data_IF_474173610563
#
_entry.id   IF_474173610563
#
_cell.length_a   1.000
_cell.length_b   1.000
_cell.length_c   1.000
_cell.angle_alpha   90.00
_cell.angle_beta   90.00
_cell.angle_gamma   90.00
#
_symmetry.space_group_name_H-M   'P 1'
#
loop_
_entity.id
_entity.type
_entity.pdbx_description
1 polymer ?
#
# COMPACT_ATOMS: atom_id res chain seq x y z
N UNK A 1 -25.01 -18.60 -40.77
CA UNK A 1 -24.03 -18.83 -40.11
C UNK A 1 -23.71 -17.43 -39.34
N UNK A 2 -23.81 -18.03 -38.44
CA UNK A 2 -24.27 -16.45 -37.03
C UNK A 2 -22.52 -16.87 -36.51
N UNK A 3 -21.54 -16.18 -36.57
CA UNK A 3 -20.48 -15.67 -35.79
C UNK A 3 -20.99 -15.41 -34.14
N UNK A 4 -20.36 -16.38 -33.64
CA UNK A 4 -20.82 -16.40 -32.07
C UNK A 4 -19.35 -15.61 -31.53
N UNK A 5 -20.17 -13.82 -31.67
CA UNK A 5 -19.08 -13.16 -30.91
C UNK A 5 -19.09 -13.42 -29.47
N UNK A 6 -18.23 -13.81 -29.17
CA UNK A 6 -18.75 -14.10 -27.14
C UNK A 6 -17.71 -12.33 -27.28
N UNK A 7 -17.94 -12.10 -26.08
CA UNK A 7 -17.38 -11.09 -25.54
C UNK A 7 -15.80 -11.44 -24.91
N UNK A 8 -14.79 -10.76 -24.99
CA UNK A 8 -13.58 -11.51 -25.05
C UNK A 8 -13.31 -11.62 -23.19
N UNK A 9 -13.14 -12.97 -23.20
CA UNK A 9 -13.02 -13.59 -21.71
C UNK A 9 -12.30 -12.60 -20.93
N UNK A 10 -12.83 -12.06 -19.61
CA UNK A 10 -12.39 -11.24 -18.83
C UNK A 10 -10.87 -11.73 -18.50
N UNK A 11 -9.85 -10.82 -18.24
CA UNK A 11 -8.30 -11.29 -18.03
C UNK A 11 -8.39 -12.46 -16.82
N UNK A 12 -7.93 -13.37 -16.11
CA UNK A 12 -8.03 -14.15 -14.98
C UNK A 12 -7.77 -12.93 -13.62
N UNK A 13 -8.44 -12.76 -12.98
CA UNK A 13 -8.32 -11.99 -11.68
C UNK A 13 -6.48 -11.87 -11.27
N UNK A 14 -5.62 -10.89 -12.28
CA UNK A 14 -4.61 -11.13 -11.05
C UNK A 14 -4.93 -10.31 -9.77
N UNK A 15 -4.53 -11.23 -8.65
CA UNK A 15 -3.73 -11.15 -7.63
C UNK A 15 -2.87 -9.93 -7.48
N UNK A 16 -2.73 -8.60 -7.20
CA UNK A 16 -1.44 -8.04 -7.17
C UNK A 16 -1.28 -7.93 -5.94
N UNK A 17 -0.23 -8.27 -5.21
CA UNK A 17 0.27 -8.23 -3.48
C UNK A 17 0.88 -6.94 -3.42
N UNK A 18 0.46 -6.07 -2.52
CA UNK A 18 1.74 -4.79 -2.26
C UNK A 18 2.68 -5.39 -1.65
N UNK A 19 4.07 -5.40 -2.13
CA UNK A 19 5.11 -5.94 -1.99
C UNK A 19 5.64 -4.77 -1.48
N UNK A 20 5.33 -3.23 -1.07
CA UNK A 20 5.91 -2.65 -0.31
C UNK A 20 5.45 -2.85 0.98
N UNK A 21 4.47 -4.06 1.30
CA UNK A 21 4.03 -4.30 2.70
C UNK A 21 4.94 -5.50 3.40
N UNK A 22 5.80 -5.82 2.55
CA UNK A 22 6.43 -6.92 2.32
C UNK A 22 8.03 -6.01 2.52
N UNK A 23 8.02 -5.47 2.70
CA UNK A 23 9.51 -4.02 2.88
C UNK A 23 9.81 -4.12 4.58
N UNK A 24 8.27 -3.80 5.02
CA UNK A 24 8.76 -3.33 6.19
C UNK A 24 8.75 -5.22 7.70
N UNK A 25 10.10 -5.05 7.90
CA UNK A 25 10.08 -5.71 9.51
C UNK A 25 8.99 -6.82 10.08
N UNK A 26 8.10 -5.79 10.48
CA UNK A 26 7.19 -5.95 11.62
C UNK A 26 6.51 -6.25 11.00
N UNK A 27 5.64 -6.08 9.42
CA UNK A 27 4.88 -6.80 9.36
C UNK A 27 5.17 -7.90 8.46
N UNK A 28 6.30 -8.41 8.07
CA UNK A 28 6.88 -9.74 7.75
C UNK A 28 6.54 -10.46 9.11
N UNK A 29 6.88 -10.16 10.07
CA UNK A 29 6.89 -11.39 11.28
C UNK A 29 6.15 -11.60 11.66
N UNK A 30 4.92 -10.36 11.46
CA UNK A 30 3.44 -10.48 11.84
C UNK A 30 3.12 -11.73 10.71
N UNK A 31 3.01 -11.23 9.72
CA UNK A 31 2.81 -11.75 8.53
C UNK A 31 3.34 -13.41 8.28
N UNK A 32 4.58 -13.59 8.80
CA UNK A 32 5.37 -15.36 8.93
C UNK A 32 4.85 -15.72 10.11
N UNK A 33 4.85 -15.08 11.37
CA UNK A 33 4.00 -16.15 12.27
C UNK A 33 2.46 -16.37 12.41
N UNK A 34 1.23 -15.16 11.45
CA UNK A 34 0.14 -15.56 11.30
C UNK A 34 -0.02 -16.55 10.54
N UNK A 35 0.93 -17.00 9.40
CA UNK A 35 1.01 -18.16 8.41
C UNK A 35 1.11 -19.30 9.08
N UNK A 36 2.07 -19.62 9.72
CA UNK A 36 2.26 -20.00 10.16
C UNK A 36 1.56 -21.05 11.37
N UNK A 37 0.96 -20.26 12.42
CA UNK A 37 -0.50 -20.55 12.66
C UNK A 37 -1.73 -20.81 12.10
N UNK A 38 -2.08 -20.62 10.74
CA UNK A 38 -2.84 -20.78 9.55
C UNK A 38 -2.50 -22.14 9.47
N UNK A 39 -1.83 -22.20 9.14
CA UNK A 39 -1.08 -23.32 9.08
C UNK A 39 -1.48 -24.51 9.86
N UNK A 40 -0.90 -24.46 11.03
CA UNK A 40 -1.07 -25.33 11.93
C UNK A 40 -2.71 -25.52 12.45
N UNK A 41 -3.51 -24.67 12.05
CA UNK A 41 -4.68 -24.73 12.52
C UNK A 41 -5.34 -25.44 11.45
N UNK A 42 -5.25 -25.38 10.45
CA UNK A 42 -5.93 -26.37 9.34
C UNK A 42 -4.63 -27.50 8.75
N UNK A 43 -4.19 -27.77 9.69
CA UNK A 43 -3.27 -29.27 9.90
C UNK A 43 -4.68 -30.25 10.06
N UNK A 44 -5.06 -31.42 9.28
CA UNK A 44 -5.58 -32.26 8.92
C UNK A 44 -7.02 -31.94 8.44
N UNK A 45 -7.40 -30.71 7.86
CA UNK A 45 -8.09 -30.18 7.21
C UNK A 45 -8.57 -30.97 5.54
N UNK A 46 -7.03 -31.58 5.35
CA UNK A 46 -7.09 -32.00 3.94
C UNK A 46 -6.36 -33.53 3.90
N UNK A 47 -7.57 -34.37 3.97
CA UNK A 47 -6.88 -35.72 3.95
C UNK A 47 -6.64 -35.71 2.56
N UNK A 48 -5.09 -36.42 2.78
CA UNK A 48 -4.13 -36.40 1.70
C UNK A 48 -4.53 -37.17 -0.37
N UNK A 49 -5.54 -37.47 -0.43
CA UNK A 49 -6.71 -38.23 -1.36
C UNK A 49 -7.80 -36.59 -1.87
N UNK A 50 -7.88 -35.66 -1.22
CA UNK A 50 -8.75 -34.77 -1.94
C UNK A 50 -7.99 -33.68 -2.22
N UNK A 51 -7.66 -33.98 -3.56
CA UNK A 51 -7.04 -32.73 -5.03
C UNK A 51 -8.65 -31.86 -5.02
N UNK A 52 -8.27 -31.11 -4.38
CA UNK A 52 -9.48 -29.52 -4.46
C UNK A 52 -9.81 -29.38 -5.65
N UNK A 53 -10.87 -29.70 -6.44
CA UNK A 53 -11.59 -29.79 -7.77
C UNK A 53 -11.55 -28.62 -8.45
N UNK A 54 -11.49 -27.79 -7.64
CA UNK A 54 -12.28 -25.90 -7.93
C UNK A 54 -10.87 -25.22 -7.11
N UNK A 55 -10.00 -25.46 -6.55
CA UNK A 55 -9.15 -24.45 -5.70
C UNK A 55 -9.61 -23.43 -5.01
N UNK A 56 -10.15 -24.38 -4.24
CA UNK A 56 -11.25 -23.51 -3.06
C UNK A 56 -10.01 -23.47 -1.51
N UNK A 57 -9.03 -24.27 -1.53
CA UNK A 57 -8.15 -24.01 -0.67
C UNK A 57 -6.94 -23.32 -0.71
N UNK A 58 -7.13 -22.96 -1.62
CA UNK A 58 -5.76 -21.80 -2.12
C UNK A 58 -6.50 -20.39 -2.43
N UNK A 59 -7.75 -20.52 -2.97
CA UNK A 59 -9.05 -19.27 -2.46
C UNK A 59 -9.44 -18.95 -0.99
N UNK A 60 -9.33 -19.84 -0.25
CA UNK A 60 -9.44 -19.17 1.27
C UNK A 60 -7.73 -19.03 1.83
N UNK A 61 -7.01 -19.69 1.21
CA UNK A 61 -5.94 -19.34 1.60
C UNK A 61 -5.30 -17.83 1.43
N UNK A 62 -5.55 -17.26 -0.04
CA UNK A 62 -5.58 -16.36 -0.57
C UNK A 62 -6.14 -15.01 0.20
N UNK A 63 -7.37 -15.25 0.13
CA UNK A 63 -8.34 -14.26 1.14
C UNK A 63 -7.79 -14.22 2.45
N UNK A 64 -7.38 -15.13 3.36
CA UNK A 64 -6.98 -14.78 4.75
C UNK A 64 -5.56 -14.13 4.34
N UNK A 65 -4.59 -14.74 3.93
CA UNK A 65 -3.48 -13.93 3.47
C UNK A 65 -3.87 -12.15 2.86
N UNK A 66 -4.61 -12.10 2.09
CA UNK A 66 -5.03 -10.42 2.16
C UNK A 66 -5.64 -9.61 2.90
N UNK A 67 -6.43 -10.34 4.32
CA UNK A 67 -7.13 -9.99 5.21
C UNK A 67 -6.41 -9.57 6.02
N UNK A 68 -4.71 -10.39 6.87
CA UNK A 68 -3.97 -10.13 7.04
C UNK A 68 -3.42 -8.82 6.67
N UNK A 69 -2.55 -8.32 5.22
CA UNK A 69 -1.81 -7.50 4.99
C UNK A 69 -2.62 -6.90 4.94
N UNK A 70 -4.07 -6.42 4.68
CA UNK A 70 -5.05 -5.27 4.94
C UNK A 70 -4.83 -4.94 6.13
N UNK A 71 -4.62 -6.05 7.42
CA UNK A 71 -4.78 -5.15 8.99
C UNK A 71 -4.01 -4.57 9.21
N UNK A 72 -2.24 -5.24 8.84
CA UNK A 72 -1.06 -5.00 8.71
C UNK A 72 -0.70 -3.14 8.06
N UNK A 73 -1.43 -3.59 6.93
CA UNK A 73 -1.46 -2.13 6.48
C UNK A 73 -2.42 -1.03 7.16
N UNK A 74 -3.36 -1.04 7.49
CA UNK A 74 -4.19 -0.33 8.06
C UNK A 74 -3.32 -0.18 9.15
N UNK A 75 -2.86 -0.96 10.39
CA UNK A 75 -2.09 -0.45 11.55
C UNK A 75 -1.20 0.36 11.19
N UNK A 76 -0.08 0.29 10.33
CA UNK A 76 0.96 0.84 9.93
C UNK A 76 0.56 2.28 9.66
N UNK A 77 -0.53 2.38 8.89
CA UNK A 77 -0.78 3.80 8.53
C UNK A 77 -2.01 4.53 9.67
N UNK A 78 -2.42 3.89 10.43
CA UNK A 78 -3.04 4.52 11.91
C UNK A 78 -1.48 5.21 12.82
N UNK A 79 -0.59 3.93 12.90
CA UNK A 79 0.58 4.37 13.50
C UNK A 79 1.19 5.17 12.98
N UNK A 80 1.46 5.78 11.72
CA UNK A 80 2.41 6.79 11.18
C UNK A 80 1.83 7.76 11.45
N UNK A 81 0.01 8.08 11.11
CA UNK A 81 -1.05 9.26 11.27
C UNK A 81 -0.45 9.75 12.92
N UNK A 82 -0.71 8.81 13.88
CA UNK A 82 -0.76 8.80 15.29
C UNK A 82 0.81 9.99 15.64
N UNK A 83 1.91 8.99 15.06
CA UNK A 83 3.03 9.81 14.71
C UNK A 83 3.36 11.31 14.74
N UNK A 84 2.49 11.51 13.20
CA UNK A 84 2.69 12.55 12.58
C UNK A 84 1.63 13.74 13.64
N UNK A 85 1.40 13.59 14.37
CA UNK A 85 0.05 13.68 15.35
C UNK A 85 0.79 14.55 16.33
N UNK A 86 1.41 13.28 17.02
CA UNK A 86 2.44 13.93 18.16
C UNK A 86 3.42 14.66 17.63
N UNK A 87 4.39 14.57 16.85
CA UNK A 87 5.40 15.70 16.24
C UNK A 87 4.62 17.01 15.99
N UNK A 88 3.50 17.14 15.37
CA UNK A 88 2.84 18.29 15.34
C UNK A 88 2.32 19.00 16.91
N UNK A 89 2.13 18.30 17.79
CA UNK A 89 2.03 18.71 19.03
C UNK A 89 2.95 19.10 19.73
N UNK A 90 4.22 18.47 19.94
CA UNK A 90 5.15 18.98 20.53
C UNK A 90 5.94 19.59 19.55
N UNK A 91 5.41 20.35 18.49
CA UNK A 91 6.22 21.68 17.86
C UNK A 91 5.13 22.51 17.79
N UNK A 92 3.72 22.54 18.24
CA UNK A 92 2.99 23.27 18.59
C UNK A 92 3.53 24.00 19.87
N UNK A 93 3.96 23.05 21.09
CA UNK A 93 4.17 23.10 22.19
C UNK A 93 5.54 23.71 22.61
N UNK A 94 6.50 23.53 21.55
CA UNK A 94 8.10 24.14 22.13
C UNK A 94 7.94 25.55 21.11
N UNK A 95 7.01 25.52 20.52
CA UNK A 95 6.82 27.19 19.90
C UNK A 95 6.10 27.88 20.83
N UNK A 96 5.44 27.42 20.84
CA UNK A 96 4.55 28.13 22.49
C UNK A 96 5.65 28.79 23.23
N UNK A 97 6.09 27.66 24.16
CA UNK A 97 7.54 27.82 25.14
C UNK A 97 8.54 28.94 24.62
N UNK A 98 8.97 28.84 23.55
CA UNK A 98 9.90 29.59 22.47
C UNK A 98 9.68 30.93 22.44
N UNK A 99 8.20 31.31 22.38
CA UNK A 99 7.77 32.63 22.36
C UNK A 99 7.40 33.23 24.12
N UNK A 100 7.34 32.44 24.89
CA UNK A 100 7.03 32.60 26.41
C UNK A 100 8.86 33.17 26.68
N UNK A 101 10.08 32.32 26.44
CA UNK A 101 11.01 32.25 27.03
C UNK A 101 12.17 31.81 26.08
N UNK A 102 12.59 32.81 24.95
CA UNK A 102 13.50 32.73 23.96
C UNK A 102 14.47 31.62 24.26
N UNK A 103 14.96 30.44 23.72
CA UNK A 103 15.84 29.81 24.55
C UNK A 103 16.66 28.83 23.12
N UNK A 104 17.81 29.18 23.04
CA UNK A 104 18.43 28.28 21.92
C UNK A 104 18.60 26.45 21.87
N UNK A 105 18.78 25.87 23.06
CA UNK A 105 18.44 24.57 22.95
C UNK A 105 16.63 24.53 22.55
N UNK A 106 15.63 25.38 23.04
CA UNK A 106 14.03 25.31 22.51
C UNK A 106 13.83 25.47 20.74
N UNK A 107 14.60 26.11 20.36
CA UNK A 107 15.16 26.64 19.16
C UNK A 107 15.51 25.26 18.01
N UNK A 108 16.83 24.81 18.65
CA UNK A 108 16.92 23.70 18.47
C UNK A 108 16.11 22.32 18.13
N UNK A 109 15.57 22.30 18.85
CA UNK A 109 14.19 21.33 19.04
C UNK A 109 12.97 21.54 18.39
N UNK A 110 12.67 22.42 17.96
CA UNK A 110 11.80 22.82 16.98
C UNK A 110 12.45 23.12 15.59
N UNK A 111 13.64 23.35 15.15
CA UNK A 111 14.20 23.11 13.96
C UNK A 111 13.93 21.30 13.51
N UNK A 112 14.94 20.82 14.55
CA UNK A 112 14.60 19.08 14.31
C UNK A 112 13.33 18.14 14.18
N UNK A 113 12.02 19.19 14.91
CA UNK A 113 10.70 18.70 15.13
C UNK A 113 10.02 18.79 13.20
N UNK A 114 10.27 20.81 12.85
CA UNK A 114 10.39 20.85 11.46
C UNK A 114 10.49 19.81 10.20
N UNK A 115 11.81 19.45 10.82
CA UNK A 115 12.77 19.26 9.64
C UNK A 115 12.19 17.30 9.72
N UNK A 116 11.65 16.68 11.04
CA UNK A 116 11.10 15.54 10.86
C UNK A 116 9.56 15.36 9.94
N UNK A 117 8.97 16.59 10.88
CA UNK A 117 7.68 16.74 9.81
C UNK A 117 7.56 16.50 8.65
N UNK A 118 8.49 17.52 8.22
CA UNK A 118 9.44 17.99 5.97
C UNK A 118 9.62 16.54 5.86
N UNK A 119 10.05 15.83 6.16
CA UNK A 119 10.69 14.32 5.81
C UNK A 119 9.42 13.90 5.41
N UNK A 120 8.63 13.55 6.61
CA UNK A 120 6.85 12.54 6.58
C UNK A 120 6.59 13.37 5.45
N UNK A 121 6.28 14.08 5.12
CA UNK A 121 5.73 15.43 4.08
C UNK A 121 6.35 14.81 2.55
N UNK A 122 7.53 14.92 2.11
CA UNK A 122 7.98 14.14 1.42
C UNK A 122 7.93 12.95 1.15
N UNK A 123 7.75 12.19 2.16
CA UNK A 123 7.20 10.70 2.01
C UNK A 123 6.31 10.32 1.46
N UNK A 124 5.22 10.99 1.75
CA UNK A 124 4.03 11.17 1.20
C UNK A 124 4.08 11.79 -0.11
N UNK A 125 4.60 12.88 -0.16
CA UNK A 125 4.87 13.29 -1.68
C UNK A 125 5.63 12.41 -2.69
N UNK A 126 6.36 11.56 -2.33
CA UNK A 126 6.91 10.73 -2.88
C UNK A 126 6.35 9.80 -3.52
N UNK A 127 5.63 8.87 -2.58
CA UNK A 127 4.37 7.62 -2.66
C UNK A 127 3.01 8.36 -3.16
N UNK A 128 2.63 9.67 -3.62
CA UNK A 128 2.17 10.38 -4.42
C UNK A 128 2.38 10.27 -5.83
N UNK A 129 3.27 10.47 -6.19
CA UNK A 129 4.13 10.77 -7.23
C UNK A 129 4.88 9.19 -7.83
N UNK A 130 5.02 8.41 -7.43
CA UNK A 130 5.13 7.35 -7.74
C UNK A 130 4.02 6.34 -8.05
N UNK A 131 2.87 6.46 -7.41
CA UNK A 131 1.30 5.65 -7.23
C UNK A 131 1.29 6.50 -8.83
N UNK A 132 0.79 7.62 -9.41
CA UNK A 132 0.28 8.77 -10.38
C UNK A 132 1.25 7.93 -11.80
N UNK A 133 2.64 8.41 -11.17
CA UNK A 133 3.66 7.00 -12.26
C UNK A 133 2.89 5.87 -12.86
N UNK A 134 2.99 4.94 -11.63
CA UNK A 134 2.55 4.00 -12.10
C UNK A 134 1.30 3.22 -12.50
N UNK A 135 0.53 4.68 -12.12
CA UNK A 135 -0.67 4.40 -13.01
C UNK A 135 -0.63 4.91 -14.28
N UNK A 136 0.01 5.69 -14.68
CA UNK A 136 0.21 6.22 -16.02
C UNK A 136 0.60 4.96 -16.97
N UNK A 137 1.89 4.14 -16.12
CA UNK A 137 2.11 3.43 -17.08
C UNK A 137 1.41 2.49 -17.14
N UNK A 138 0.40 1.91 -16.28
CA UNK A 138 -0.49 0.85 -16.46
C UNK A 138 -1.99 1.31 -17.24
N UNK A 139 -1.84 2.29 -17.58
CA UNK A 139 -2.80 3.03 -18.38
C UNK A 139 -1.61 3.18 -20.24
N UNK A 140 -0.76 3.38 -20.42
CA UNK A 140 -0.48 3.63 -21.35
C UNK A 140 -0.17 2.14 -21.84
N UNK A 141 0.11 1.10 -20.65
CA UNK A 141 0.81 -0.15 -21.19
C UNK A 141 -0.66 -1.04 -21.43
N UNK A 142 -1.70 -0.82 -21.12
CA UNK A 142 -3.31 -1.15 -21.69
C UNK A 142 -3.51 -0.99 -23.06
N UNK A 143 -3.32 0.86 -23.56
CA UNK A 143 -3.59 0.97 -24.46
C UNK A 143 -2.77 1.27 -25.64
N UNK A 144 -1.87 0.50 -25.42
CA UNK A 144 -0.28 0.91 -26.73
C UNK A 144 0.23 2.19 -26.60
N UNK A 145 1.54 2.49 -27.31
CA UNK A 145 1.81 3.17 -27.10
C UNK A 145 1.55 4.60 -28.17
N UNK A 146 0.66 3.91 -29.55
CA UNK A 146 0.18 4.99 -30.42
C UNK A 146 -1.34 5.29 -29.98
N UNK A 147 -1.98 4.78 -29.37
CA UNK A 147 -3.13 5.46 -29.03
C UNK A 147 -3.87 6.76 -28.89
N UNK A 148 -2.26 7.24 -28.02
CA UNK A 148 -2.85 8.22 -27.08
C UNK A 148 -2.41 9.46 -27.74
N UNK A 149 -1.33 9.08 -28.86
CA UNK A 149 -0.84 10.69 -29.57
C UNK A 149 -1.85 10.89 -30.66
N UNK A 150 -2.76 9.64 -31.08
CA UNK A 150 -4.17 9.99 -31.98
C UNK A 150 -5.18 10.92 -31.74
N UNK A 151 -5.34 10.78 -30.27
CA UNK A 151 -6.19 11.67 -29.53
C UNK A 151 -5.99 13.20 -29.10
N UNK A 152 -4.83 13.51 -28.59
CA UNK A 152 -3.88 14.72 -28.52
C UNK A 152 -4.28 15.41 -29.83
N UNK A 153 -3.58 14.42 -30.95
CA UNK A 153 -3.98 15.50 -32.25
C UNK A 153 -4.85 15.82 -32.47
N UNK A 154 -6.33 14.90 -32.61
CA UNK A 154 -7.78 15.46 -32.63
C UNK A 154 -8.13 16.98 -32.44
N UNK A 155 -7.73 17.15 -31.00
CA UNK A 155 -8.05 18.18 -30.01
C UNK A 155 -7.16 19.37 -30.21
N UNK A 156 -6.50 19.41 -31.09
CA UNK A 156 -5.68 20.65 -32.18
C UNK A 156 -5.61 20.95 -33.31
N UNK A 157 -7.11 20.06 -34.13
CA UNK A 157 -7.68 20.68 -34.97
C UNK A 157 -8.40 21.00 -34.97
#
# INVERSE_FOLDING_TARGET
MILNILPPLRKPFQWRLNETLLAHMDGKTQLTTGLIKYFQRNQGSVTKTQVDPKGRYIILHKVWVRGELIAIATNLKKSAAHRRFQIEQQLKNMEHRYNQKPSIPTLARITSLRAQLRDFNIKQAVKAITYIRQRYYDIMWKQGPYTLCSEAARHWT
#
